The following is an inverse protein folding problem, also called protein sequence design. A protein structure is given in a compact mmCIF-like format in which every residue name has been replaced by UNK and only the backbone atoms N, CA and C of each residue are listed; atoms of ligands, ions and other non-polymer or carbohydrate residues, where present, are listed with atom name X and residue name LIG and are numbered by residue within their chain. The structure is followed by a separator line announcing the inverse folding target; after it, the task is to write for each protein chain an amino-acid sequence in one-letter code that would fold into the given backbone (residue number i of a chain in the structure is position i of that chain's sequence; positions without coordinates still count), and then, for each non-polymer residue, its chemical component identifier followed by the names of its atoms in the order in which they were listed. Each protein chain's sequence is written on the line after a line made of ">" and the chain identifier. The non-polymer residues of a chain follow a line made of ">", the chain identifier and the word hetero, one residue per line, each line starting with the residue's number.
data_IF_090545560805
#
_entry.id   IF_090545560805
#
_cell.length_a   1.000
_cell.length_b   1.000
_cell.length_c   1.000
_cell.angle_alpha   90.00
_cell.angle_beta   90.00
_cell.angle_gamma   90.00
#
_symmetry.space_group_name_H-M   'P 1'
#
loop_
_entity.id
_entity.type
_entity.pdbx_description
1 polymer ?
#
# COMPACT_ATOMS: atom_id res chain seq x y z
N UNK A 1 6.13 -12.14 -7.76
CA UNK A 1 7.04 -12.36 -6.18
C UNK A 1 7.90 -13.75 -6.26
N UNK A 2 7.34 -15.16 -6.96
CA UNK A 2 8.12 -16.14 -6.86
C UNK A 2 9.48 -16.24 -7.12
N UNK A 3 10.09 -15.52 -7.68
CA UNK A 3 11.77 -14.96 -8.56
C UNK A 3 12.46 -14.01 -7.84
N UNK A 4 11.33 -13.66 -6.33
CA UNK A 4 12.03 -12.71 -5.06
C UNK A 4 11.87 -13.08 -4.04
N UNK A 5 11.24 -13.93 -3.52
CA UNK A 5 10.80 -14.60 -2.67
C UNK A 5 10.30 -16.10 -3.08
N UNK A 6 11.54 -17.29 -3.36
CA UNK A 6 11.47 -18.48 -3.96
C UNK A 6 11.07 -19.40 -2.61
N UNK A 7 9.81 -20.05 -2.91
CA UNK A 7 9.56 -21.29 -1.89
C UNK A 7 8.68 -20.63 -0.77
N UNK A 8 8.14 -18.86 -0.86
CA UNK A 8 7.24 -18.92 -0.18
C UNK A 8 5.62 -19.47 -0.21
N UNK A 9 4.80 -19.57 0.42
CA UNK A 9 3.25 -20.12 0.26
C UNK A 9 2.69 -18.63 0.24
N UNK A 10 1.27 -18.67 0.01
CA UNK A 10 0.57 -17.68 -0.92
C UNK A 10 0.30 -17.02 0.50
N UNK A 11 -0.03 -17.38 1.89
CA UNK A 11 0.13 -16.13 3.04
C UNK A 11 1.34 -15.55 3.40
N UNK A 12 2.33 -16.24 3.21
CA UNK A 12 3.05 -15.29 3.59
C UNK A 12 3.96 -14.59 2.40
N UNK A 13 3.31 -14.73 1.45
CA UNK A 13 3.58 -13.58 -0.01
C UNK A 13 2.58 -12.51 0.31
N UNK A 14 1.10 -12.83 1.05
CA UNK A 14 0.12 -11.38 0.93
C UNK A 14 0.80 -11.04 2.35
N UNK A 15 1.26 -11.30 3.49
CA UNK A 15 1.78 -11.40 4.79
C UNK A 15 2.90 -10.21 3.75
N UNK A 16 4.10 -10.56 3.33
CA UNK A 16 5.06 -9.43 2.35
C UNK A 16 4.86 -8.35 1.80
N UNK A 17 3.85 -8.93 1.26
CA UNK A 17 3.03 -7.64 0.21
C UNK A 17 2.71 -6.45 0.94
N UNK A 18 1.88 -6.63 2.61
CA UNK A 18 1.42 -5.49 3.20
C UNK A 18 2.53 -4.52 3.74
N UNK A 19 3.53 -5.22 3.89
CA UNK A 19 4.75 -4.42 4.45
C UNK A 19 5.32 -3.40 3.06
N UNK A 20 5.29 -3.71 1.79
CA UNK A 20 5.67 -2.92 0.86
C UNK A 20 5.28 -1.89 0.78
N UNK A 21 4.01 -1.47 1.60
CA UNK A 21 3.55 0.21 1.91
C UNK A 21 3.97 0.61 2.89
N UNK A 22 4.32 1.94 3.01
CA UNK A 22 4.50 3.10 3.50
C UNK A 22 3.68 3.29 5.23
N UNK A 23 2.68 2.60 5.02
CA UNK A 23 1.89 2.51 6.17
C UNK A 23 2.13 1.04 6.85
N UNK A 24 3.38 0.40 7.04
CA UNK A 24 3.83 -0.99 7.70
C UNK A 24 2.98 -1.66 8.40
N UNK A 25 2.28 -2.50 7.48
CA UNK A 25 1.36 -4.16 7.32
C UNK A 25 -0.08 -3.22 7.23
N UNK A 26 -0.14 -2.51 7.28
CA UNK A 26 -1.63 -1.29 6.94
C UNK A 26 -2.15 -2.00 6.01
N UNK A 27 -3.37 -2.88 6.18
CA UNK A 27 -4.19 -3.25 4.90
C UNK A 27 -5.10 -1.66 4.15
N UNK A 28 -5.39 -2.13 3.12
CA UNK A 28 -5.74 -1.23 2.20
C UNK A 28 -7.22 -1.69 2.60
N UNK A 29 -8.03 -0.96 3.05
CA UNK A 29 -9.39 -1.32 4.14
C UNK A 29 -10.57 -0.29 3.66
N UNK A 30 -11.58 -0.74 2.93
CA UNK A 30 -12.46 -0.26 2.14
C UNK A 30 -12.96 1.46 3.22
N UNK A 31 -12.72 1.45 4.28
CA UNK A 31 -13.01 2.88 5.03
C UNK A 31 -11.53 3.80 4.28
N UNK A 32 -10.23 3.73 4.09
CA UNK A 32 -9.61 4.39 3.70
C UNK A 32 -9.61 5.13 2.53
N UNK A 33 -10.86 4.15 1.40
CA UNK A 33 -11.04 4.58 0.20
C UNK A 33 -12.39 5.79 -0.03
N UNK A 34 -13.15 5.32 1.08
CA UNK A 34 -13.89 6.17 1.23
C UNK A 34 -13.63 7.83 2.16
N UNK A 35 -12.95 7.68 3.31
CA UNK A 35 -12.08 9.05 3.32
C UNK A 35 -11.07 9.43 2.63
N UNK A 36 -10.46 9.16 1.74
CA UNK A 36 -10.06 9.74 0.49
C UNK A 36 -11.46 10.13 -0.28
N UNK A 37 -12.15 9.63 -0.70
CA UNK A 37 -13.18 10.33 -1.34
C UNK A 37 -14.00 11.06 -0.55
N UNK A 38 -14.19 11.13 0.43
CA UNK A 38 -14.84 12.28 1.58
C UNK A 38 -13.87 13.61 1.22
N UNK A 39 -12.19 13.28 1.54
CA UNK A 39 -11.59 14.47 1.38
C UNK A 39 -11.63 15.65 0.22
N UNK A 40 -11.90 14.57 -1.50
CA UNK A 40 -11.63 15.38 -2.31
C UNK A 40 -13.43 15.64 -2.49
N UNK A 41 -14.19 15.34 -2.05
CA UNK A 41 -15.51 16.21 -2.56
C UNK A 41 -15.83 17.25 -1.05
N UNK A 42 -14.90 17.14 -0.07
CA UNK A 42 -14.86 18.49 0.86
C UNK A 42 -14.44 19.65 0.46
N UNK A 43 -14.40 21.20 1.28
CA UNK A 43 -13.99 22.36 0.83
C UNK A 43 -12.17 22.18 1.32
N UNK A 44 -12.01 21.18 1.88
CA UNK A 44 -10.51 21.38 1.80
C UNK A 44 -9.69 20.55 0.61
N UNK A 45 -10.47 20.26 -0.57
CA UNK A 45 -10.02 19.88 -1.65
C UNK A 45 -10.13 20.87 -2.76
N UNK A 46 -10.85 22.02 -2.29
CA UNK A 46 -11.26 22.90 -3.31
C UNK A 46 -10.23 23.59 -4.30
N UNK A 47 -8.65 23.37 -4.36
CA UNK A 47 -7.90 23.76 -5.30
C UNK A 47 -7.53 22.30 -6.00
N UNK A 48 -7.89 21.17 -5.53
CA UNK A 48 -7.03 19.81 -6.11
C UNK A 48 -8.30 18.81 -7.47
N UNK A 49 -7.73 19.84 -8.65
CA UNK A 49 -8.84 19.02 -9.71
C UNK A 49 -7.84 19.14 -11.31
N UNK A 50 -8.15 17.68 -11.77
CA UNK A 50 -7.67 17.33 -12.80
C UNK A 50 -6.46 16.04 -12.24
N UNK A 51 -6.28 15.85 -10.52
CA UNK A 51 -5.58 15.14 -10.59
C UNK A 51 -6.13 13.60 -10.17
N UNK A 52 -5.22 12.71 -10.62
CA UNK A 52 -5.44 11.15 -10.18
C UNK A 52 -4.81 10.95 -8.40
N UNK A 53 -5.88 10.72 -7.30
CA UNK A 53 -5.03 10.78 -6.35
C UNK A 53 -5.36 8.83 -6.02
N UNK A 54 -3.64 8.77 -6.19
CA UNK A 54 -3.45 7.28 -5.86
C UNK A 54 -3.86 6.96 -4.16
N UNK A 55 -4.37 6.00 -3.95
CA UNK A 55 -4.61 5.17 -2.57
C UNK A 55 -4.19 3.79 -2.25
N UNK A 56 -3.29 3.43 -2.31
CA UNK A 56 -2.52 2.34 -2.32
C UNK A 56 -1.64 2.26 -0.70
N UNK A 57 -1.54 2.90 0.32
CA UNK A 57 -0.86 2.59 1.29
C UNK A 57 0.56 2.79 0.97
N UNK A 58 1.34 4.13 -0.09
CA UNK A 58 2.66 4.01 -0.88
C UNK A 58 2.97 3.34 -1.65
N UNK A 59 2.14 1.98 -1.83
CA UNK A 59 3.22 0.99 -2.76
C UNK A 59 3.15 1.04 -3.69
N UNK A 60 3.05 2.15 -4.54
CA UNK A 60 3.28 2.58 -5.77
C UNK A 60 4.57 3.55 -5.60
N UNK A 61 4.61 4.00 -4.24
CA UNK A 61 5.42 4.93 -4.33
C UNK A 61 7.10 4.22 -3.12
N UNK A 62 7.06 3.42 -3.05
CA UNK A 62 7.78 2.66 -2.24
C UNK A 62 9.51 2.30 -3.42
N UNK A 63 10.26 2.40 -2.83
CA UNK A 63 11.73 2.08 -3.96
C UNK A 63 11.98 0.15 -3.20
N UNK A 64 11.55 -0.64 -3.68
CA UNK A 64 11.89 -1.96 -3.55
C UNK A 64 13.11 -2.27 -2.57
N UNK A 65 13.87 -1.10 -2.52
CA UNK A 65 15.30 -1.47 -1.74
C UNK A 65 14.19 -1.35 0.34
N UNK A 66 13.44 -0.95 0.42
CA UNK A 66 13.08 -1.34 1.72
C UNK A 66 12.17 -2.82 1.81
N UNK A 67 12.14 -3.69 0.85
CA UNK A 67 11.37 -4.66 1.01
C UNK A 67 11.77 -5.84 2.14
N UNK A 68 11.14 -6.18 3.32
CA UNK A 68 11.75 -6.91 4.01
C UNK A 68 12.62 -8.26 3.50
N UNK A 69 13.61 -8.59 4.11
CA UNK A 69 13.92 -9.95 3.99
C UNK A 69 13.25 -11.21 4.08
N UNK A 70 13.02 -12.11 3.55
CA UNK A 70 12.42 -13.33 3.45
C UNK A 70 11.68 -13.79 5.19
N UNK A 71 12.77 -13.81 5.57
CA UNK A 71 13.20 -13.84 7.39
C UNK A 71 12.30 -13.03 8.25
N UNK A 72 12.29 -11.78 7.86
CA UNK A 72 11.87 -10.77 8.86
C UNK A 72 10.24 -9.91 8.38
N UNK A 73 9.66 -11.28 7.85
CA UNK A 73 8.21 -11.49 8.02
C UNK A 73 7.13 -12.44 9.10
N UNK A 74 8.18 -13.27 9.69
CA UNK A 74 7.81 -13.92 10.34
C UNK A 74 6.96 -13.67 11.65
#
# INVERSE_FOLDING_TARGET
>A
MSQIYPGADVEKLIKILHHFGALEGANCEPNGIANAALYLASDDAKYVSGHNLVVDGGFTSVKISKAPAPDQVL
#
